data_IF_868207721983
#
_entry.id   IF_868207721983
#
_cell.length_a   1.000
_cell.length_b   1.000
_cell.length_c   1.000
_cell.angle_alpha   90.00
_cell.angle_beta   90.00
_cell.angle_gamma   90.00
#
_symmetry.space_group_name_H-M   'P 1'
#
loop_
_entity.id
_entity.type
_entity.pdbx_description
1 polymer ?
#
# COMPACT_ATOMS: atom_id res chain seq x y z
N UNK A 1 -13.88 11.59 -1.83
CA UNK A 1 -14.28 13.32 -1.99
C UNK A 1 -15.46 13.06 -1.81
N UNK A 2 -16.20 12.82 -2.76
CA UNK A 2 -17.89 13.62 -2.88
C UNK A 2 -18.55 12.76 -2.06
N UNK A 3 -18.26 11.60 -1.69
CA UNK A 3 -19.08 10.98 -0.64
C UNK A 3 -18.91 11.21 1.14
N UNK A 4 -17.67 12.17 1.53
CA UNK A 4 -17.34 12.85 2.34
C UNK A 4 -17.43 14.06 2.63
N UNK A 5 -18.23 14.97 1.46
CA UNK A 5 -17.80 16.10 1.09
C UNK A 5 -19.18 17.05 2.10
N UNK A 6 -18.17 18.09 3.11
CA UNK A 6 -19.14 18.54 4.42
C UNK A 6 -19.34 17.69 5.88
N UNK A 7 -18.38 16.45 5.64
CA UNK A 7 -18.03 15.70 6.28
C UNK A 7 -16.53 15.58 6.99
N UNK A 8 -16.03 15.25 5.87
CA UNK A 8 -14.43 15.31 5.93
C UNK A 8 -13.83 16.02 5.56
N UNK A 9 -12.74 17.05 5.70
CA UNK A 9 -11.74 17.48 5.10
C UNK A 9 -10.57 16.61 4.31
N UNK A 10 -11.11 16.98 3.11
CA UNK A 10 -9.71 16.23 2.22
C UNK A 10 -7.98 17.18 1.92
N UNK A 11 -7.05 16.29 2.75
CA UNK A 11 -5.78 17.19 2.91
C UNK A 11 -4.97 16.61 1.37
N UNK A 12 -5.04 15.30 1.03
CA UNK A 12 -4.22 14.83 0.00
C UNK A 12 -3.79 13.65 -0.27
N UNK A 13 -3.60 12.95 -1.45
CA UNK A 13 -3.67 11.32 -1.83
C UNK A 13 -2.77 11.41 -2.98
N UNK A 14 -2.36 10.41 -3.34
CA UNK A 14 -0.50 10.24 -4.11
C UNK A 14 -1.37 8.38 -4.23
N UNK A 15 -0.56 8.50 -5.61
CA UNK A 15 -0.34 6.90 -5.85
C UNK A 15 0.89 6.46 -6.14
N UNK A 16 1.53 4.89 -6.13
CA UNK A 16 2.32 4.59 -6.33
C UNK A 16 3.46 4.79 -8.10
N UNK A 17 2.32 5.09 -8.57
CA UNK A 17 2.85 6.11 -9.82
C UNK A 17 3.37 7.48 -10.05
N UNK A 18 3.50 7.67 -9.22
CA UNK A 18 3.94 9.02 -9.00
C UNK A 18 2.16 10.32 -9.29
N UNK A 19 1.26 9.28 -9.26
CA UNK A 19 0.12 10.45 -9.26
C UNK A 19 -0.46 11.06 -8.08
N UNK A 20 -0.66 12.59 -7.83
CA UNK A 20 -0.67 13.36 -6.31
C UNK A 20 -1.89 14.43 -7.04
N UNK A 21 -2.77 14.28 -5.63
CA UNK A 21 -3.67 14.91 -5.11
C UNK A 21 -3.59 16.00 -4.39
N UNK A 22 -3.35 17.22 -4.19
CA UNK A 22 -3.12 18.23 -3.23
C UNK A 22 -4.36 18.77 -3.25
N UNK A 23 -5.26 18.83 -1.79
CA UNK A 23 -6.16 19.59 -1.69
C UNK A 23 -8.17 18.97 -2.57
N UNK A 24 -8.74 19.66 -3.16
CA UNK A 24 -10.02 19.00 -3.31
C UNK A 24 -10.30 19.99 -4.78
N UNK A 25 -9.79 20.98 -5.21
CA UNK A 25 -9.91 22.03 -6.22
C UNK A 25 -10.02 21.20 -7.34
N UNK A 26 -9.40 20.20 -7.77
CA UNK A 26 -9.04 19.81 -8.65
C UNK A 26 -9.31 18.20 -8.59
N UNK A 27 -10.32 17.41 -8.63
CA UNK A 27 -10.70 15.94 -8.28
C UNK A 27 -10.23 14.97 -8.89
N UNK A 28 -8.78 14.99 -9.30
CA UNK A 28 -7.73 13.96 -10.09
C UNK A 28 -6.62 14.38 -10.04
N UNK A 29 -5.58 13.75 -10.14
CA UNK A 29 -3.99 13.91 -9.76
C UNK A 29 -3.46 15.00 -11.28
N UNK A 30 -3.19 16.16 -10.65
CA UNK A 30 -2.23 16.82 -11.49
C UNK A 30 -0.67 17.07 -10.98
N UNK A 31 -0.01 16.94 -11.85
CA UNK A 31 1.25 17.28 -12.02
C UNK A 31 1.92 18.37 -11.89
N UNK A 32 0.99 19.11 -12.23
CA UNK A 32 1.54 21.03 -11.92
C UNK A 32 1.62 21.46 -10.67
N UNK A 33 0.43 21.27 -9.70
CA UNK A 33 0.11 21.64 -8.69
C UNK A 33 0.94 20.36 -7.56
N UNK A 34 1.15 19.24 -7.83
CA UNK A 34 2.04 18.30 -7.41
C UNK A 34 3.73 18.81 -7.76
N UNK A 35 3.95 19.62 -8.69
CA UNK A 35 5.66 20.00 -8.66
C UNK A 35 5.72 21.25 -8.08
N UNK A 36 4.83 21.94 -7.71
CA UNK A 36 4.41 23.48 -7.25
C UNK A 36 4.55 23.25 -5.62
N UNK A 37 3.85 22.09 -5.07
CA UNK A 37 3.80 21.95 -3.99
C UNK A 37 5.10 20.98 -3.35
N UNK A 38 5.70 20.51 -4.51
CA UNK A 38 7.28 19.98 -3.74
C UNK A 38 8.33 21.10 -3.97
N UNK A 39 8.04 21.74 -5.12
CA UNK A 39 9.40 22.82 -5.12
C UNK A 39 9.10 23.62 -2.91
N UNK A 40 7.73 23.67 -3.50
CA UNK A 40 7.31 24.26 -1.80
C UNK A 40 7.85 23.86 -0.84
N UNK A 41 7.81 22.69 -0.76
CA UNK A 41 8.31 21.69 0.44
C UNK A 41 10.17 21.32 0.48
N UNK A 42 10.69 21.67 -0.49
CA UNK A 42 12.02 21.94 -0.98
C UNK A 42 12.68 23.25 -0.34
N UNK A 43 12.18 24.12 -0.45
CA UNK A 43 12.30 25.67 -0.28
C UNK A 43 12.25 25.61 1.47
N UNK A 44 11.28 24.71 1.91
CA UNK A 44 11.07 24.80 3.63
C UNK A 44 11.59 24.36 4.40
N UNK A 45 12.10 23.09 3.67
CA UNK A 45 13.29 21.82 4.25
C UNK A 45 14.31 23.01 4.16
N UNK A 46 14.99 23.52 2.93
CA UNK A 46 15.99 23.97 3.10
C UNK A 46 16.17 25.65 3.91
N UNK A 47 15.29 26.11 4.53
CA UNK A 47 15.03 26.94 5.35
C UNK A 47 14.99 26.64 6.68
N UNK A 48 14.95 25.17 7.07
CA UNK A 48 14.90 24.42 8.30
C UNK A 48 16.40 23.73 8.55
N UNK A 49 17.16 24.01 7.27
CA UNK A 49 18.96 23.65 7.00
C UNK A 49 18.60 22.19 6.89
N UNK A 50 18.15 21.55 6.18
CA UNK A 50 17.84 20.27 6.09
C UNK A 50 17.52 20.13 4.55
N UNK A 51 17.91 18.60 4.14
CA UNK A 51 17.32 17.89 2.51
C UNK A 51 15.92 17.37 2.81
N UNK A 52 15.49 17.15 2.00
CA UNK A 52 14.06 16.41 1.77
C UNK A 52 14.45 15.00 2.31
N UNK A 53 15.46 14.46 2.14
CA UNK A 53 15.82 13.20 3.21
C UNK A 53 15.51 13.16 4.24
N UNK A 54 16.56 14.07 4.82
CA UNK A 54 16.47 14.35 6.00
C UNK A 54 14.78 14.67 6.75
N UNK A 55 14.18 15.32 6.20
CA UNK A 55 12.63 15.66 6.13
C UNK A 55 12.10 13.89 6.78
N UNK A 56 12.14 13.10 5.08
CA UNK A 56 11.95 11.67 5.64
C UNK A 56 12.11 10.95 6.78
N UNK A 57 13.16 11.28 6.68
CA UNK A 57 13.76 10.51 8.00
C UNK A 57 13.52 10.92 9.48
N UNK A 58 13.04 12.00 9.75
CA UNK A 58 12.26 12.89 10.76
C UNK A 58 10.62 12.22 11.11
N UNK A 59 10.18 12.19 10.07
CA UNK A 59 8.64 11.31 9.30
C UNK A 59 9.26 9.89 10.07
N UNK A 60 9.65 9.59 9.33
CA UNK A 60 10.13 7.77 10.38
C UNK A 60 10.65 7.76 11.41
N UNK A 61 11.13 8.36 12.05
CA UNK A 61 11.59 8.65 13.81
C UNK A 61 9.97 9.07 14.51
N UNK A 62 9.36 10.10 14.00
CA UNK A 62 8.49 10.39 14.17
C UNK A 62 6.97 9.49 14.42
N UNK A 63 7.10 9.05 12.80
CA UNK A 63 5.61 8.10 12.74
C UNK A 63 5.82 6.83 12.74
N UNK A 64 7.08 6.48 12.61
CA UNK A 64 7.22 5.16 12.29
C UNK A 64 8.01 4.77 11.05
N UNK A 65 8.87 3.19 10.94
CA UNK A 65 9.38 3.23 9.61
C UNK A 65 8.67 2.36 9.11
N UNK A 66 7.87 2.74 7.42
CA UNK A 66 7.44 1.56 6.77
C UNK A 66 8.33 1.54 5.53
N UNK A 67 8.35 0.33 4.97
CA UNK A 67 8.86 0.06 3.60
C UNK A 67 8.29 -0.48 2.20
N UNK A 68 7.68 0.72 1.42
CA UNK A 68 6.51 0.06 0.32
C UNK A 68 7.17 -0.33 -0.90
N UNK A 69 6.86 -1.63 -1.18
CA UNK A 69 6.92 -1.93 -2.55
C UNK A 69 6.20 -2.51 -3.35
N UNK A 70 5.97 -2.69 -5.00
CA UNK A 70 4.86 -2.99 -5.85
C UNK A 70 5.41 -4.24 -7.11
N UNK A 71 4.76 -5.01 -6.59
CA UNK A 71 5.39 -6.68 -7.56
C UNK A 71 4.01 -7.20 -8.23
N UNK A 72 4.74 -6.81 -9.88
CA UNK A 72 3.98 -6.78 -10.74
C UNK A 72 4.14 -8.55 -11.20
N UNK A 73 3.04 -8.82 -11.61
CA UNK A 73 3.51 -10.43 -12.20
C UNK A 73 2.26 -10.03 -13.35
N UNK A 74 2.88 -10.38 -14.43
CA UNK A 74 2.50 -10.48 -15.91
C UNK A 74 2.34 -11.78 -16.51
N UNK A 75 1.45 -12.16 -17.10
CA UNK A 75 0.83 -12.76 -17.92
C UNK A 75 0.43 -12.86 -19.12
N UNK A 76 1.23 -13.32 -19.97
CA UNK A 76 0.76 -12.59 -21.32
C UNK A 76 -0.37 -13.32 -21.90
N UNK A 77 -0.95 -12.79 -22.63
CA UNK A 77 -2.10 -14.05 -23.85
C UNK A 77 -3.40 -13.47 -23.09
N UNK A 78 -4.37 -14.70 -23.89
CA UNK A 78 -6.02 -14.72 -23.43
C UNK A 78 -5.57 -15.55 -21.82
N UNK A 79 -4.92 -16.75 -22.00
CA UNK A 79 -4.34 -17.92 -20.70
C UNK A 79 -4.14 -16.64 -19.58
N UNK A 80 -3.16 -16.07 -19.86
CA UNK A 80 -2.77 -14.94 -18.06
C UNK A 80 -3.61 -14.59 -17.97
N UNK A 81 -4.69 -13.50 -18.86
CA UNK A 81 -5.94 -13.30 -17.94
C UNK A 81 -6.78 -14.44 -17.03
N UNK A 82 -7.05 -15.25 -17.72
CA UNK A 82 -7.64 -16.58 -17.06
C UNK A 82 -6.77 -17.22 -15.89
N UNK A 83 -5.33 -17.32 -15.74
CA UNK A 83 -4.71 -17.32 -14.70
C UNK A 83 -4.67 -16.36 -13.77
N UNK A 84 -4.65 -15.29 -13.87
CA UNK A 84 -4.84 -14.23 -13.13
C UNK A 84 -6.14 -14.00 -12.51
N UNK A 85 -7.01 -14.31 -13.03
CA UNK A 85 -8.50 -14.70 -12.26
C UNK A 85 -8.54 -15.84 -11.46
N UNK A 86 -7.57 -16.91 -11.64
CA UNK A 86 -7.78 -17.97 -10.51
C UNK A 86 -6.76 -17.89 -9.76
N UNK A 87 -5.74 -16.62 -9.82
CA UNK A 87 -4.50 -16.72 -8.95
C UNK A 87 -5.92 -15.57 -8.19
N UNK A 88 -6.76 -14.68 -8.14
CA UNK A 88 -7.20 -13.93 -7.33
C UNK A 88 -8.49 -14.98 -6.48
N UNK A 89 -9.18 -15.58 -7.10
CA UNK A 89 -10.48 -16.67 -6.65
C UNK A 89 -9.14 -17.94 -6.22
N UNK A 90 -8.38 -17.77 -5.86
CA UNK A 90 -7.35 -19.13 -5.33
C UNK A 90 -7.08 -17.80 -3.87
N UNK A 91 -6.62 -16.78 -3.91
CA UNK A 91 -6.42 -16.33 -2.78
C UNK A 91 -7.53 -15.82 -1.80
N UNK A 92 -8.72 -15.61 -2.43
CA UNK A 92 -9.99 -15.25 -2.01
C UNK A 92 -10.31 -16.37 -1.54
N UNK A 93 -10.50 -17.51 -1.92
CA UNK A 93 -11.07 -18.71 -1.19
C UNK A 93 -10.20 -19.62 -0.32
N UNK A 94 -8.71 -19.30 -0.30
CA UNK A 94 -7.96 -20.32 0.52
C UNK A 94 -6.80 -19.29 1.00
N UNK A 95 -7.31 -17.81 1.94
CA UNK A 95 -6.59 -16.68 1.87
C UNK A 95 -5.38 -17.73 2.82
N UNK A 96 -4.03 -16.91 2.43
CA UNK A 96 -2.74 -17.49 3.30
C UNK A 96 -3.14 -17.49 5.12
N UNK A 97 -2.76 -17.98 5.64
CA UNK A 97 -2.43 -18.19 7.25
C UNK A 97 -1.62 -17.60 7.85
N UNK A 98 -0.14 -17.33 7.24
CA UNK A 98 1.02 -16.68 7.43
C UNK A 98 1.31 -16.25 5.67
N UNK A 99 2.37 -15.13 6.64
CA UNK A 99 2.24 -14.02 5.16
C UNK A 99 4.09 -13.84 5.95
N UNK A 100 5.21 -13.99 5.13
CA UNK A 100 6.63 -13.43 5.44
C UNK A 100 6.71 -14.16 7.05
N UNK A 101 6.52 -15.49 7.73
CA UNK A 101 6.87 -15.73 8.65
C UNK A 101 5.89 -15.13 9.83
N UNK A 102 4.92 -14.11 9.42
CA UNK A 102 3.82 -14.03 10.30
C UNK A 102 2.20 -14.38 10.34
N UNK A 103 1.92 -14.23 10.93
CA UNK A 103 0.76 -14.74 10.92
C UNK A 103 -0.55 -13.21 10.43
N UNK A 104 -1.40 -13.84 9.57
CA UNK A 104 -2.46 -13.22 8.68
C UNK A 104 -3.58 -13.16 10.27
N UNK A 105 -3.81 -11.50 10.70
CA UNK A 105 -5.08 -11.40 11.81
C UNK A 105 -5.96 -10.75 11.26
N UNK A 106 -6.06 -10.73 9.58
CA UNK A 106 -7.08 -9.99 9.15
C UNK A 106 -7.56 -9.78 7.98
N UNK A 107 -8.70 -10.21 7.31
CA UNK A 107 -8.42 -10.01 5.60
C UNK A 107 -9.59 -9.42 5.34
N UNK A 108 -9.29 -8.59 4.56
CA UNK A 108 -10.41 -7.50 4.05
C UNK A 108 -10.64 -7.98 2.24
N UNK A 109 -12.11 -8.22 1.93
CA UNK A 109 -12.08 -8.54 0.85
C UNK A 109 -13.03 -7.27 -0.29
N UNK A 110 -12.72 -6.61 -0.67
CA UNK A 110 -13.48 -5.57 -1.32
C UNK A 110 -14.77 -5.52 -2.72
N UNK A 111 -14.33 -7.03 -2.70
CA UNK A 111 -15.13 -7.55 -3.55
C UNK A 111 -16.60 -8.09 -3.26
N UNK A 112 -16.59 -8.68 -1.94
CA UNK A 112 -17.79 -9.10 -0.63
C UNK A 112 -18.13 -7.89 0.08
N UNK A 113 -16.89 -6.73 0.46
CA UNK A 113 -17.48 -5.73 0.97
C UNK A 113 -17.33 -6.07 2.27
N UNK A 114 -16.36 -7.51 3.01
CA UNK A 114 -16.09 -8.28 3.72
C UNK A 114 -14.73 -7.95 4.89
N UNK A 115 -15.04 -7.91 5.60
CA UNK A 115 -13.33 -7.93 7.15
C UNK A 115 -13.65 -9.64 7.29
N UNK A 116 -12.65 -10.05 7.50
CA UNK A 116 -12.73 -11.15 8.58
C UNK A 116 -11.21 -11.23 9.37
N UNK A 117 -11.75 -11.34 10.36
CA UNK A 117 -10.49 -11.26 11.60
C UNK A 117 -10.30 -12.76 11.50
N UNK A 118 -8.48 -12.38 12.50
CA UNK A 118 -8.11 -13.76 12.39
C UNK A 118 -8.90 -14.96 13.59
N UNK A 119 -10.09 -14.38 14.34
CA UNK A 119 -10.76 -15.10 15.06
C UNK A 119 -11.96 -15.93 13.83
N UNK A 120 -12.14 -15.55 12.67
CA UNK A 120 -13.42 -16.01 11.67
C UNK A 120 -14.19 -15.05 12.13
N UNK A 121 -14.42 -13.58 12.98
CA UNK A 121 -15.65 -12.76 12.87
C UNK A 121 -15.65 -11.71 11.73
N UNK A 122 -17.14 -12.00 11.05
CA UNK A 122 -16.91 -10.86 9.37
C UNK A 122 -18.00 -10.08 10.16
N UNK A 123 -17.00 -8.48 9.55
CA UNK A 123 -17.95 -7.83 9.78
C UNK A 123 -17.66 -6.82 8.08
N UNK A 124 -18.75 -5.27 8.14
CA UNK A 124 -18.72 -5.18 6.77
C UNK A 124 -17.90 -4.04 6.31
N UNK A 125 -17.15 -3.41 5.15
CA UNK A 125 -16.83 -2.64 4.83
C UNK A 125 -17.72 -1.64 4.60
N UNK A 126 -17.43 -0.01 5.35
CA UNK A 126 -18.42 0.98 4.71
C UNK A 126 -17.61 1.46 3.57
N UNK A 127 -18.30 1.01 2.11
CA UNK A 127 -17.70 1.38 1.06
C UNK A 127 -18.55 1.52 -0.38
N UNK A 128 -18.62 2.78 -0.70
CA UNK A 128 -19.91 2.56 -1.36
C UNK A 128 -20.37 2.30 -2.64
N UNK A 129 -18.87 1.36 -2.98
CA UNK A 129 -18.72 0.53 -4.39
C UNK A 129 -17.96 -0.82 -4.51
N UNK A 130 -18.02 -1.91 -4.51
CA UNK A 130 -17.51 -3.28 -4.43
C UNK A 130 -15.88 -3.10 -5.55
N UNK A 131 -14.91 -3.27 -5.16
CA UNK A 131 -13.83 -3.46 -6.31
C UNK A 131 -13.16 -4.76 -5.89
N UNK A 132 -12.27 -5.24 -6.90
CA UNK A 132 -11.54 -6.78 -7.36
C UNK A 132 -9.91 -6.50 -6.03
N UNK A 133 -10.68 -5.97 -5.40
CA UNK A 133 -9.23 -6.20 -4.23
C UNK A 133 -9.37 -6.75 -2.76
N UNK A 134 -7.99 -7.40 -2.70
CA UNK A 134 -7.92 -8.09 -1.57
C UNK A 134 -7.15 -7.58 -0.28
N UNK A 135 -6.82 -7.26 0.90
CA UNK A 135 -6.20 -7.18 1.92
C UNK A 135 -5.67 -8.06 2.87
N UNK A 136 -4.62 -8.00 3.17
CA UNK A 136 -4.29 -9.17 4.29
C UNK A 136 -3.69 -8.44 5.33
N UNK A 137 -3.30 -8.23 6.56
CA UNK A 137 -2.68 -7.85 7.80
C UNK A 137 -2.19 -9.04 8.32
N UNK A 138 -1.37 -8.74 8.79
CA UNK A 138 -0.26 -9.86 10.14
C UNK A 138 -0.10 -9.30 11.07
N UNK A 139 0.13 -10.11 12.10
CA UNK A 139 0.24 -9.85 13.47
C UNK A 139 1.64 -8.45 13.45
N UNK A 140 2.25 -8.87 13.11
CA UNK A 140 3.89 -7.86 12.85
C UNK A 140 3.59 -6.60 11.87
N UNK A 141 2.27 -6.54 11.46
CA UNK A 141 1.77 -4.87 10.93
C UNK A 141 2.12 -5.10 9.78
N UNK A 142 2.58 -6.07 8.98
CA UNK A 142 2.97 -6.15 7.46
C UNK A 142 1.66 -6.30 6.84
N UNK A 143 1.30 -5.20 5.41
CA UNK A 143 0.46 -5.09 4.94
C UNK A 143 0.31 -6.03 3.56
N UNK A 144 -0.56 -6.51 2.70
CA UNK A 144 -0.43 -7.04 1.33
C UNK A 144 -1.75 -6.23 0.76
N UNK A 145 -1.17 -5.85 -0.73
CA UNK A 145 -2.77 -5.53 -1.13
C UNK A 145 -2.33 -6.05 -2.33
N UNK A 146 -3.24 -7.17 -2.76
CA UNK A 146 -3.54 -7.80 -4.20
C UNK A 146 -4.68 -7.09 -4.74
N UNK A 147 -4.47 -6.95 -6.43
CA UNK A 147 -5.10 -5.92 -7.38
C UNK A 147 -4.80 -6.17 -8.58
N UNK A 148 -5.60 -7.15 -9.47
CA UNK A 148 -5.52 -7.55 -10.82
C UNK A 148 -5.94 -5.73 -11.76
N UNK A 149 -5.01 -5.87 -12.69
CA UNK A 149 -5.05 -4.84 -13.89
C UNK A 149 -7.03 -4.71 -14.38
N UNK A 150 -7.42 -4.02 -14.84
CA UNK A 150 -8.33 -3.90 -15.39
C UNK A 150 -8.32 -4.07 -16.95
N UNK A 151 -7.43 -3.51 -17.45
CA UNK A 151 -6.71 -3.74 -18.93
C UNK A 151 -5.95 -4.15 -19.28
N UNK A 152 -5.28 -4.68 -18.61
CA UNK A 152 -4.01 -5.62 -18.76
C UNK A 152 -3.82 -6.80 -18.43
N UNK A 153 -3.37 -8.12 -18.56
CA UNK A 153 -3.10 -9.12 -18.31
C UNK A 153 -1.66 -9.24 -16.90
N UNK A 154 -2.48 -8.45 -16.05
CA UNK A 154 -1.37 -8.05 -15.00
C UNK A 154 -2.15 -8.30 -13.99
N UNK A 155 -1.02 -8.67 -12.51
CA UNK A 155 -1.86 -8.75 -10.86
C UNK A 155 -0.55 -7.84 -10.18
N UNK A 156 -1.04 -6.90 -9.79
CA UNK A 156 -0.24 -6.03 -8.68
C UNK A 156 -0.60 -6.27 -7.05
N UNK A 157 0.96 -6.89 -6.28
CA UNK A 157 0.59 -7.02 -5.42
C UNK A 157 1.85 -5.57 -4.24
N UNK A 158 0.96 -5.01 -3.50
CA UNK A 158 1.98 -3.46 -3.06
C UNK A 158 1.74 -4.08 -1.50
N UNK A 159 2.92 -4.23 -1.34
CA UNK A 159 3.94 -5.00 -0.15
C UNK A 159 3.84 -3.98 1.14
N UNK A 160 3.83 -3.67 2.29
CA UNK A 160 4.20 -2.66 3.16
C UNK A 160 4.76 -3.36 4.24
N UNK A 161 5.90 -3.15 4.69
CA UNK A 161 6.13 -3.44 5.50
C UNK A 161 6.73 -2.73 7.28
N UNK A 162 6.39 -3.11 8.40
CA UNK A 162 7.07 -2.15 9.31
C UNK A 162 8.32 -2.40 9.61
N UNK A 163 8.98 -1.57 10.37
CA UNK A 163 10.40 -1.50 10.39
C UNK A 163 10.47 -0.43 11.84
N UNK A 164 11.68 -0.67 12.56
CA UNK A 164 12.20 0.58 14.29
C UNK A 164 13.09 1.33 13.39
N UNK A 165 12.53 2.12 13.62
CA UNK A 165 14.00 3.15 13.36
C UNK A 165 13.96 4.31 14.20
N UNK A 166 14.63 4.36 15.11
CA UNK A 166 14.53 5.22 16.55
C UNK A 166 15.89 6.69 16.23
N UNK A 167 16.32 6.50 15.14
CA UNK A 167 17.05 7.41 14.63
C UNK A 167 17.55 7.84 13.35
N UNK A 168 17.70 8.60 12.66
CA UNK A 168 18.26 8.69 11.19
C UNK A 168 19.71 7.65 10.80
N UNK A 169 20.93 7.74 12.02
CA UNK A 169 21.67 6.92 11.62
C UNK A 169 21.27 5.43 11.17
N UNK A 170 19.90 4.83 11.88
CA UNK A 170 20.12 3.34 11.72
C UNK A 170 19.25 2.85 10.89
N UNK A 171 18.75 3.89 9.32
CA UNK A 171 17.86 3.90 8.54
C UNK A 171 18.53 2.88 7.56
N UNK A 172 20.04 2.60 7.34
CA UNK A 172 20.12 1.97 6.82
C UNK A 172 19.90 0.45 7.08
N UNK A 173 20.42 0.34 8.52
CA UNK A 173 19.87 -1.40 8.81
C UNK A 173 18.62 -1.34 8.94
N UNK A 174 17.59 -0.39 9.23
CA UNK A 174 16.08 -0.43 9.02
C UNK A 174 15.55 -1.12 7.90
N UNK A 175 16.13 -0.26 6.94
CA UNK A 175 16.36 -0.34 5.71
C UNK A 175 16.58 -2.05 4.73
N UNK A 176 17.87 -2.39 5.10
CA UNK A 176 18.04 -3.47 4.69
C UNK A 176 17.40 -4.90 5.64
N UNK A 177 16.52 -4.32 6.65
CA UNK A 177 15.73 -5.80 7.47
C UNK A 177 14.39 -5.59 6.90
N UNK A 178 14.00 -4.13 6.24
CA UNK A 178 12.72 -4.38 6.23
C UNK A 178 12.92 -5.10 4.35
N UNK A 179 13.82 -4.90 3.30
CA UNK A 179 13.80 -5.46 2.24
C UNK A 179 14.02 -6.88 3.01
N UNK A 180 14.53 -7.83 3.62
CA UNK A 180 14.83 -8.77 3.77
C UNK A 180 13.48 -9.22 4.55
N UNK A 181 12.69 -9.00 4.87
CA UNK A 181 11.15 -9.12 5.33
C UNK A 181 10.43 -8.77 3.83
N UNK A 182 10.33 -8.24 3.08
CA UNK A 182 9.73 -7.86 1.62
C UNK A 182 10.02 -9.26 0.74
N UNK A 183 11.39 -9.71 0.87
CA UNK A 183 11.89 -10.80 0.07
C UNK A 183 10.83 -12.25 0.65
N UNK A 184 10.72 -12.15 2.14
CA UNK A 184 10.49 -13.20 2.64
C UNK A 184 8.81 -13.16 2.43
N UNK A 185 8.04 -11.74 2.21
CA UNK A 185 7.29 -12.20 1.93
C UNK A 185 6.54 -12.60 0.43
N UNK A 186 7.37 -12.14 -0.54
CA UNK A 186 7.41 -12.68 -1.84
C UNK A 186 7.28 -14.20 -1.74
N UNK A 187 8.53 -14.52 -1.08
CA UNK A 187 8.33 -16.31 -1.42
C UNK A 187 7.26 -16.88 -0.58
N UNK A 188 6.78 -16.75 0.20
CA UNK A 188 5.74 -17.05 0.92
C UNK A 188 4.71 -16.85 0.12
N UNK A 189 4.36 -15.95 -0.92
CA UNK A 189 3.07 -15.60 -1.83
C UNK A 189 3.32 -16.02 -3.23
N UNK A 190 4.62 -16.60 -3.51
CA UNK A 190 5.00 -17.38 -4.98
C UNK A 190 5.10 -16.40 -5.93
N UNK A 191 5.93 -14.88 -5.49
CA UNK A 191 5.60 -13.73 -6.54
C UNK A 191 6.87 -13.29 -6.77
#
# INVERSE_FOLDING_TARGET
IRLREGKQQYIGGGEESYGFLAEDFVRDKDAVSACTLLAEICAWAKDQGKTLFEVLLDIYVEYGFSKETTVNVVKPGKSGAEEIKAMMENFRSNPPREIGGSKVVLVKDFKTLKVTDGNGNITEIDMPEASNVLQYFTEDGTKISVRPSGTEPKIKFYVEVKGEMGCHKCFDAANAAAEEKVEAVRKSLGI
#
